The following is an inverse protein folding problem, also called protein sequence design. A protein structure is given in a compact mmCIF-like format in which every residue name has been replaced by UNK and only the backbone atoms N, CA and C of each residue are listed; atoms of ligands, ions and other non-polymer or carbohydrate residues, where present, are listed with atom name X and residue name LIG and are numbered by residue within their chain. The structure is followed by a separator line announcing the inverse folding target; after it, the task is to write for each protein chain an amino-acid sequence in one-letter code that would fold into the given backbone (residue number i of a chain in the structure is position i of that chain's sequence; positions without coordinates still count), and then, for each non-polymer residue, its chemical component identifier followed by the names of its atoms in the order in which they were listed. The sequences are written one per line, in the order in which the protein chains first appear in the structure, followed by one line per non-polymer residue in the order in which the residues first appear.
data_IF_031793123054
#
_entry.id   IF_031793123054
#
_cell.length_a   1.000
_cell.length_b   1.000
_cell.length_c   1.000
_cell.angle_alpha   90.00
_cell.angle_beta   90.00
_cell.angle_gamma   90.00
#
_symmetry.space_group_name_H-M   'P 1'
#
loop_
_entity.id
_entity.type
_entity.pdbx_description
1 polymer ?
#
# COMPACT_ATOMS: atom_id res chain seq x y z
N UNK A 1 -8.40 6.45 -1.69
CA UNK A 1 -8.57 5.43 -0.63
C UNK A 1 -9.70 4.84 -0.34
N UNK A 2 -10.87 4.69 -0.64
CA UNK A 2 -12.31 3.97 -0.15
C UNK A 2 -12.26 2.44 -0.94
N UNK A 3 -11.50 2.29 -2.19
CA UNK A 3 -11.81 1.51 -2.84
C UNK A 3 -11.06 0.05 -2.11
N UNK A 4 -9.94 0.48 -2.00
CA UNK A 4 -8.88 -0.88 -1.15
C UNK A 4 -9.24 -1.09 0.17
N UNK A 5 -10.08 -0.33 1.18
CA UNK A 5 -10.92 -0.39 2.10
C UNK A 5 -12.17 -1.50 2.06
N UNK A 6 -12.96 -0.92 1.05
CA UNK A 6 -13.94 -1.83 0.88
C UNK A 6 -13.13 -3.33 0.40
N UNK A 7 -12.51 -3.60 -0.33
CA UNK A 7 -11.99 -4.57 -0.77
C UNK A 7 -11.10 -5.29 0.52
N UNK A 8 -10.28 -5.14 1.45
CA UNK A 8 -10.21 -5.10 2.62
C UNK A 8 -11.27 -6.20 3.23
N UNK A 9 -12.48 -5.12 3.63
CA UNK A 9 -13.17 -5.70 4.28
C UNK A 9 -13.91 -7.34 3.41
N UNK A 10 -13.97 -6.67 2.16
CA UNK A 10 -14.50 -7.96 1.47
C UNK A 10 -13.79 -9.49 1.24
N UNK A 11 -13.01 -9.20 1.55
CA UNK A 11 -12.12 -10.68 1.72
C UNK A 11 -11.78 -11.13 3.27
N UNK A 12 -11.90 -9.87 3.83
CA UNK A 12 -11.97 -10.28 5.33
C UNK A 12 -13.67 -11.01 6.06
N UNK A 13 -14.70 -10.55 5.35
CA UNK A 13 -16.03 -11.48 5.71
C UNK A 13 -16.23 -12.61 4.02
N UNK A 14 -15.31 -12.70 3.42
CA UNK A 14 -15.40 -13.57 2.92
C UNK A 14 -14.86 -15.12 3.05
N UNK A 15 -13.82 -14.53 3.93
CA UNK A 15 -12.70 -15.33 4.61
C UNK A 15 -13.50 -15.93 6.17
N UNK A 16 -14.17 -15.04 6.60
CA UNK A 16 -15.18 -15.42 7.80
C UNK A 16 -16.19 -16.39 7.75
N UNK A 17 -16.83 -16.04 6.17
CA UNK A 17 -17.80 -16.81 5.93
C UNK A 17 -17.37 -18.28 5.34
N UNK A 18 -16.31 -18.82 4.90
CA UNK A 18 -15.92 -20.03 4.08
C UNK A 18 -15.27 -20.39 5.43
N UNK A 19 -14.50 -19.89 6.11
CA UNK A 19 -13.25 -20.36 6.91
C UNK A 19 -13.75 -20.83 8.60
N UNK A 20 -14.53 -19.84 8.79
CA UNK A 20 -14.77 -20.31 10.47
C UNK A 20 -15.86 -21.25 10.49
N UNK A 21 -15.85 -22.22 11.61
CA UNK A 21 -17.14 -22.91 12.15
C UNK A 21 -17.63 -22.45 12.49
N UNK A 22 -19.13 -23.18 13.00
CA UNK A 22 -20.47 -22.49 13.51
C UNK A 22 -20.08 -23.37 14.72
N UNK A 23 -19.17 -23.56 15.52
CA UNK A 23 -18.91 -24.00 16.72
C UNK A 23 -19.12 -22.98 17.52
N UNK A 24 -19.60 -23.41 19.22
CA UNK A 24 -19.58 -22.61 19.90
C UNK A 24 -18.67 -22.28 21.09
N UNK A 25 -18.05 -20.95 21.26
CA UNK A 25 -17.19 -20.72 22.03
C UNK A 25 -17.23 -20.77 23.67
N UNK A 26 -17.04 -21.92 24.09
CA UNK A 26 -16.78 -22.37 25.32
C UNK A 26 -15.97 -22.13 26.22
N UNK A 27 -14.04 -21.96 25.76
CA UNK A 27 -13.07 -22.23 26.05
C UNK A 27 -12.01 -21.71 24.91
N UNK A 28 -11.01 -20.80 25.46
CA UNK A 28 -10.12 -19.68 24.70
C UNK A 28 -9.02 -21.15 23.45
N UNK A 29 -9.14 -22.84 23.94
CA UNK A 29 -8.95 -23.59 23.05
C UNK A 29 -10.13 -23.72 22.40
N UNK A 30 -11.03 -23.82 22.38
CA UNK A 30 -12.32 -23.43 20.97
C UNK A 30 -12.15 -22.23 20.23
N UNK A 31 -12.09 -21.18 20.86
CA UNK A 31 -11.87 -19.67 20.05
C UNK A 31 -10.64 -19.64 19.06
N UNK A 32 -9.19 -20.87 19.76
CA UNK A 32 -8.32 -20.90 18.45
C UNK A 32 -8.63 -21.72 17.44
N UNK A 33 -9.39 -22.77 17.98
CA UNK A 33 -10.21 -24.15 17.16
C UNK A 33 -11.04 -23.34 15.54
N UNK A 34 -11.30 -22.54 16.37
CA UNK A 34 -12.64 -22.08 15.24
C UNK A 34 -12.10 -21.01 14.35
N UNK A 35 -10.90 -19.94 14.70
CA UNK A 35 -10.28 -18.89 13.89
C UNK A 35 -8.85 -19.27 13.67
N UNK A 36 -8.75 -20.71 13.50
CA UNK A 36 -7.13 -21.05 13.06
C UNK A 36 -6.98 -20.92 11.43
N UNK A 37 -8.18 -21.28 10.52
CA UNK A 37 -7.57 -21.19 9.63
C UNK A 37 -7.93 -20.11 8.47
N UNK A 38 -8.34 -19.24 9.55
CA UNK A 38 -8.62 -17.69 8.92
C UNK A 38 -7.00 -17.26 9.62
N UNK A 39 -6.77 -17.14 10.62
CA UNK A 39 -4.80 -16.72 11.42
C UNK A 39 -4.26 -17.52 10.75
N UNK A 40 -4.57 -18.40 9.81
CA UNK A 40 -3.07 -18.96 8.99
C UNK A 40 -3.10 -18.61 7.52
N UNK A 41 -4.33 -18.05 7.10
CA UNK A 41 -4.51 -17.36 6.04
C UNK A 41 -3.83 -15.86 6.60
N UNK A 42 -4.20 -14.72 7.23
CA UNK A 42 -3.67 -13.76 7.66
C UNK A 42 -1.99 -13.84 7.85
N UNK A 43 -1.95 -14.83 8.20
CA UNK A 43 -0.33 -15.01 8.40
C UNK A 43 0.40 -15.29 7.18
N UNK A 44 -0.15 -16.31 6.03
CA UNK A 44 0.66 -16.14 4.55
C UNK A 44 0.40 -15.15 4.42
N UNK A 45 -0.58 -14.17 4.23
CA UNK A 45 -0.71 -12.90 3.40
C UNK A 45 0.53 -11.93 3.95
N UNK A 46 0.49 -11.85 5.33
CA UNK A 46 1.41 -11.17 5.90
C UNK A 46 2.99 -11.62 5.84
N UNK A 47 3.04 -13.02 5.47
CA UNK A 47 4.20 -13.30 5.47
C UNK A 47 4.93 -12.62 3.62
N UNK A 48 3.88 -13.16 3.00
CA UNK A 48 4.25 -12.51 1.42
C UNK A 48 4.19 -10.78 1.39
N UNK A 49 3.46 -10.24 2.20
CA UNK A 49 3.61 -8.73 1.95
C UNK A 49 4.93 -8.41 2.56
N UNK A 50 5.78 -9.17 3.74
CA UNK A 50 7.05 -8.75 4.47
C UNK A 50 7.88 -9.36 3.27
N UNK A 51 7.94 -10.66 2.58
CA UNK A 51 8.75 -10.94 1.16
C UNK A 51 8.70 -10.12 0.56
N UNK A 52 7.62 -9.83 0.20
CA UNK A 52 8.10 -8.66 -0.82
C UNK A 52 8.23 -6.94 -0.99
N UNK A 53 7.52 -6.27 0.43
CA UNK A 53 8.32 -5.55 1.02
C UNK A 53 9.61 -5.40 1.20
N UNK A 54 10.22 -6.15 1.90
CA UNK A 54 11.92 -6.49 2.15
C UNK A 54 12.88 -7.24 1.33
N UNK A 55 12.49 -8.15 0.81
CA UNK A 55 12.92 -8.91 -0.12
C UNK A 55 13.06 -8.51 -2.14
N UNK A 56 12.32 -7.45 -2.43
CA UNK A 56 12.22 -6.92 -3.35
C UNK A 56 13.49 -6.12 -3.88
N UNK A 57 14.03 -6.76 -4.91
CA UNK A 57 15.19 -5.29 -5.47
C UNK A 57 14.21 -4.40 -6.74
N UNK A 58 14.65 -2.97 -5.88
CA UNK A 58 14.05 -1.93 -6.83
C UNK A 58 15.32 -1.35 -7.97
N UNK A 59 15.23 -1.62 -9.08
CA UNK A 59 15.90 -0.98 -10.14
C UNK A 59 15.76 0.44 -10.17
N UNK A 60 16.58 0.99 -10.60
CA UNK A 60 16.76 2.46 -11.50
C UNK A 60 14.99 2.34 -12.27
N UNK A 61 14.85 3.81 -12.43
CA UNK A 61 13.69 3.62 -13.33
C UNK A 61 13.67 5.26 -13.68
N UNK A 62 12.54 4.90 -14.66
CA UNK A 62 12.61 6.49 -15.67
C UNK A 62 11.18 6.71 -15.65
N UNK A 63 10.74 8.13 -15.39
CA UNK A 63 9.54 9.22 -16.35
C UNK A 63 9.13 9.81 -17.25
N UNK A 64 8.42 10.26 -17.55
CA UNK A 64 8.48 11.23 -18.67
C UNK A 64 7.34 12.37 -17.85
N UNK A 65 7.89 13.59 -17.95
CA UNK A 65 7.65 14.76 -17.26
C UNK A 65 7.15 15.89 -18.44
N UNK A 66 5.74 16.37 -18.10
CA UNK A 66 5.47 17.57 -19.11
C UNK A 66 5.77 18.60 -18.67
N UNK A 67 6.62 20.16 -19.16
CA UNK A 67 7.54 20.83 -18.88
C UNK A 67 6.26 22.18 -17.98
N UNK A 68 6.09 22.95 -17.26
CA UNK A 68 5.37 23.25 -16.87
C UNK A 68 5.34 25.18 -17.18
N UNK A 69 5.98 25.32 -18.76
CA UNK A 69 5.68 26.41 -19.39
C UNK A 69 4.94 25.80 -20.67
N UNK A 70 3.68 26.38 -20.86
CA UNK A 70 2.65 26.21 -22.32
C UNK A 70 3.35 26.37 -23.69
N UNK A 71 4.34 27.09 -24.04
CA UNK A 71 5.13 27.49 -24.90
C UNK A 71 6.33 26.08 -25.34
N UNK A 72 5.69 25.21 -26.17
CA UNK A 72 6.05 23.86 -26.64
C UNK A 72 5.67 22.80 -25.87
N UNK A 73 5.17 21.46 -26.68
CA UNK A 73 5.39 20.36 -26.14
C UNK A 73 6.50 19.83 -25.97
N UNK A 74 6.97 20.25 -24.53
CA UNK A 74 8.46 20.10 -24.11
C UNK A 74 8.33 18.81 -22.65
N UNK A 75 8.61 17.20 -23.36
CA UNK A 75 8.29 16.33 -22.44
C UNK A 75 10.13 15.99 -22.27
N UNK A 76 10.31 15.84 -21.52
CA UNK A 76 12.16 15.09 -20.78
C UNK A 76 11.58 14.12 -19.92
N UNK A 77 12.62 13.26 -20.14
CA UNK A 77 12.56 11.91 -19.18
C UNK A 77 13.62 11.76 -18.20
N UNK A 78 12.73 12.14 -16.64
CA UNK A 78 13.69 11.75 -15.75
C UNK A 78 13.90 10.82 -14.81
N UNK A 79 14.98 10.42 -14.44
CA UNK A 79 15.81 8.72 -13.84
C UNK A 79 15.93 9.21 -12.53
N UNK A 80 15.41 7.61 -11.87
CA UNK A 80 15.50 7.85 -10.56
C UNK A 80 16.31 6.50 -10.39
N UNK A 81 17.16 7.22 -9.44
CA UNK A 81 17.98 6.19 -8.76
C UNK A 81 17.95 5.49 -7.68
N UNK A 82 17.72 4.37 -7.60
CA UNK A 82 17.24 3.16 -6.52
C UNK A 82 18.08 2.35 -6.23
N UNK A 83 18.55 1.38 -6.75
CA UNK A 83 19.16 0.31 -6.79
C UNK A 83 19.50 -0.28 -5.06
N UNK A 84 18.29 -0.65 -4.53
CA UNK A 84 18.35 -0.60 -3.08
C UNK A 84 17.01 -1.88 -2.89
N UNK A 85 17.30 -2.42 -1.48
CA UNK A 85 16.31 -3.35 -1.31
C UNK A 85 15.88 -3.07 -0.04
N UNK A 86 14.41 -3.21 0.37
CA UNK A 86 13.99 -3.34 2.00
C UNK A 86 13.57 -1.52 2.37
N UNK A 87 13.88 -0.93 1.11
CA UNK A 87 13.64 0.81 1.18
C UNK A 87 12.29 0.89 1.36
N UNK A 88 11.61 1.94 2.63
CA UNK A 88 10.40 2.36 2.77
C UNK A 88 10.22 3.54 2.25
N UNK A 89 10.92 4.01 2.10
CA UNK A 89 11.21 5.78 1.56
C UNK A 89 10.69 5.69 -0.06
N UNK A 90 9.58 6.74 -0.23
CA UNK A 90 9.73 7.06 -1.64
C UNK A 90 11.02 7.36 -2.21
N UNK A 91 11.25 7.05 -3.30
CA UNK A 91 10.52 6.70 -4.46
C UNK A 91 10.85 5.63 -4.92
N UNK A 92 11.87 4.81 -3.80
CA UNK A 92 12.08 3.44 -4.17
C UNK A 92 12.23 2.34 -3.06
N UNK A 93 10.70 2.42 -2.81
CA UNK A 93 10.35 0.82 -2.00
C UNK A 93 9.37 0.03 -3.07
N UNK A 94 9.56 -1.00 -2.32
CA UNK A 94 9.08 -1.96 -3.19
C UNK A 94 7.46 -2.11 -3.47
N UNK A 95 6.35 -1.26 -2.43
CA UNK A 95 5.05 -0.93 -3.29
C UNK A 95 5.22 -0.55 -4.05
N UNK A 96 5.56 1.08 -4.49
CA UNK A 96 5.67 1.41 -5.56
C UNK A 96 5.95 0.45 -7.14
N UNK A 97 7.42 0.19 -6.67
CA UNK A 97 7.82 -1.11 -8.26
C UNK A 97 7.08 -1.62 -8.25
N UNK A 98 5.95 -2.75 -7.50
CA UNK A 98 5.40 -3.79 -7.40
C UNK A 98 3.93 -3.17 -9.12
N UNK A 99 3.35 -1.93 -8.23
CA UNK A 99 2.64 -1.10 -9.15
C UNK A 99 3.11 -0.94 -10.42
N UNK A 100 4.24 0.27 -10.59
CA UNK A 100 4.76 0.19 -11.35
C UNK A 100 4.49 -0.96 -12.69
N UNK A 101 5.43 -2.13 -12.32
CA UNK A 101 5.34 -3.33 -13.42
C UNK A 101 4.27 -4.17 -13.60
N UNK A 102 3.43 -3.91 -12.49
CA UNK A 102 2.38 -4.77 -12.70
C UNK A 102 1.15 -3.74 -13.37
N UNK A 103 0.96 -2.77 -12.81
CA UNK A 103 -0.15 -1.64 -13.57
C UNK A 103 0.42 -0.70 -15.07
N UNK A 104 1.94 -0.78 -14.73
CA UNK A 104 2.46 0.36 -15.69
C UNK A 104 2.44 1.62 -15.34
N UNK A 105 3.31 2.45 -15.82
CA UNK A 105 3.43 4.07 -15.26
C UNK A 105 2.29 5.22 -15.93
N UNK A 106 1.40 4.31 -17.27
CA UNK A 106 0.49 5.10 -17.57
C UNK A 106 -0.97 4.84 -16.58
N UNK A 107 -1.51 3.81 -15.62
CA UNK A 107 -1.95 3.69 -15.19
C UNK A 107 -1.96 4.23 -13.98
N UNK A 108 -1.21 4.68 -13.62
CA UNK A 108 -0.45 5.22 -12.16
C UNK A 108 -1.72 6.90 -12.22
N UNK A 109 -1.33 6.98 -10.80
CA UNK A 109 -2.07 8.64 -10.95
C UNK A 109 -0.70 9.74 -10.96
N UNK A 110 -1.09 10.54 -12.14
CA UNK A 110 0.02 11.36 -12.79
C UNK A 110 -0.06 12.62 -12.02
N UNK A 111 -1.24 12.87 -10.53
CA UNK A 111 -0.63 13.82 -9.69
C UNK A 111 -0.63 13.54 -8.96
N UNK A 112 0.87 13.00 -8.31
CA UNK A 112 1.27 12.39 -7.12
C UNK A 112 1.26 12.89 -5.93
N UNK A 113 0.52 11.65 -4.66
CA UNK A 113 0.44 12.93 -3.41
C UNK A 113 1.78 12.97 -2.91
N UNK A 114 2.72 12.84 -3.33
CA UNK A 114 3.98 13.53 -3.23
C UNK A 114 4.54 15.05 -3.06
N UNK A 115 3.60 15.68 -3.73
CA UNK A 115 3.38 16.99 -3.82
C UNK A 115 2.84 17.61 -2.61
N UNK A 116 2.47 17.10 -2.27
CA UNK A 116 1.72 17.28 -0.51
C UNK A 116 2.25 17.09 0.48
N UNK A 117 3.54 16.85 0.34
CA UNK A 117 4.65 16.73 1.43
C UNK A 117 5.62 17.99 1.42
N UNK A 118 5.75 18.08 2.68
CA UNK A 118 6.77 19.70 3.06
C UNK A 118 7.85 19.50 2.30
N UNK A 119 8.35 18.76 1.38
CA UNK A 119 9.75 18.74 0.50
C UNK A 119 9.43 19.23 -0.46
N UNK A 120 8.34 18.68 -1.00
CA UNK A 120 7.51 19.66 -2.56
C UNK A 120 6.68 20.08 -2.52
N UNK A 121 6.43 20.89 -1.61
CA UNK A 121 5.72 22.26 -1.85
C UNK A 121 5.85 23.12 -0.86
N UNK A 122 6.46 24.69 -1.08
CA UNK A 122 6.93 25.38 0.12
C UNK A 122 5.64 26.00 1.54
N UNK A 123 4.38 25.22 0.59
CA UNK A 123 3.08 25.85 1.44
C UNK A 123 2.23 24.21 1.34
N UNK A 124 3.05 23.29 1.89
CA UNK A 124 1.51 21.58 1.90
C UNK A 124 0.50 22.09 2.67
N UNK A 125 -0.40 21.72 2.34
CA UNK A 125 -0.25 20.22 1.65
C UNK A 125 -0.61 20.00 -0.17
N UNK A 126 -0.80 21.56 -0.32
CA UNK A 126 -0.25 21.89 -1.92
C UNK A 126 -0.21 23.60 -2.69
N UNK A 127 -0.28 24.28 -1.33
CA UNK A 127 -1.01 25.58 -1.70
C UNK A 127 0.25 26.67 -1.92
N UNK A 128 1.63 26.00 -2.58
CA UNK A 128 2.60 27.13 -3.17
C UNK A 128 3.68 25.87 -4.09
N UNK A 129 4.17 26.42 -5.29
CA UNK A 129 4.75 25.50 -6.14
C UNK A 129 5.89 24.81 -5.21
N UNK A 130 6.95 23.95 -6.49
CA UNK A 130 7.67 23.21 -5.86
C UNK A 130 9.18 23.84 -5.20
N UNK A 131 9.73 23.96 -3.95
CA UNK A 131 10.85 24.43 -3.53
C UNK A 131 11.76 24.18 -4.41
N UNK A 132 13.02 25.05 -4.08
CA UNK A 132 14.03 24.97 -5.12
C UNK A 132 15.17 24.04 -5.17
N UNK A 133 14.93 23.44 -3.78
CA UNK A 133 15.58 21.84 -3.61
C UNK A 133 14.80 20.98 -3.00
N UNK A 134 13.20 21.15 -4.02
CA UNK A 134 12.77 19.92 -4.10
C UNK A 134 13.36 18.51 -4.60
N UNK A 135 13.10 17.40 -3.98
CA UNK A 135 13.77 15.70 -4.57
C UNK A 135 13.00 16.02 -6.13
N UNK A 136 13.91 15.32 -6.60
CA UNK A 136 13.44 15.08 -8.17
C UNK A 136 11.86 14.31 -8.16
N UNK A 137 11.66 13.32 -7.39
CA UNK A 137 11.02 12.80 -7.53
C UNK A 137 9.57 12.96 -7.06
N UNK A 138 9.51 14.55 -6.29
CA UNK A 138 8.20 14.94 -5.85
C UNK A 138 7.07 15.01 -6.89
N UNK A 139 6.90 15.01 -8.51
CA UNK A 139 6.59 14.62 -9.27
C UNK A 139 6.53 13.36 -9.88
N UNK A 140 6.55 12.35 -9.43
CA UNK A 140 7.03 10.85 -10.06
C UNK A 140 5.14 10.07 -9.55
N UNK A 141 4.91 9.71 -11.16
CA UNK A 141 3.76 8.98 -11.08
C UNK A 141 3.84 7.93 -9.36
N UNK A 142 2.41 7.99 -8.81
CA UNK A 142 2.33 7.06 -7.89
C UNK A 142 0.87 6.19 -7.34
N UNK A 143 0.90 5.36 -7.36
CA UNK A 143 -0.51 4.57 -6.75
C UNK A 143 -0.77 4.28 -5.59
N UNK A 144 -1.62 5.29 -5.05
CA UNK A 144 -2.24 5.01 -3.52
C UNK A 144 -2.69 3.60 -3.20
N UNK A 145 -3.67 3.52 -4.51
CA UNK A 145 -4.73 1.79 -4.26
C UNK A 145 -3.74 0.44 -4.68
N UNK A 146 -2.40 0.47 -4.67
CA UNK A 146 -1.61 -0.10 -5.25
C UNK A 146 -1.61 -1.65 -4.91
N UNK A 147 -1.58 -2.62 -5.69
CA UNK A 147 -1.55 -4.07 -5.32
C UNK A 147 -0.83 -4.17 -3.19
N UNK A 148 0.04 -3.78 -3.56
CA UNK A 148 0.88 -4.01 -2.04
C UNK A 148 0.08 -3.64 -1.30
N UNK A 149 -0.09 -1.80 -1.69
CA UNK A 149 -1.12 -1.68 -0.56
C UNK A 149 -2.36 -1.94 0.08
N UNK A 150 -3.21 -2.42 -1.13
CA UNK A 150 -4.40 -3.10 -0.91
C UNK A 150 -3.96 -4.73 0.16
N UNK A 151 -2.99 -5.35 0.04
CA UNK A 151 -2.41 -6.61 0.88
C UNK A 151 -2.48 -6.13 2.25
N UNK A 152 -1.78 -4.98 2.94
CA UNK A 152 -1.78 -4.10 3.45
C UNK A 152 -3.06 -4.09 4.76
N UNK A 153 -3.71 -3.33 3.45
CA UNK A 153 -5.36 -2.86 4.07
C UNK A 153 -6.16 -4.72 4.36
N UNK A 154 -6.16 -5.18 3.52
CA UNK A 154 -6.66 -6.67 3.76
C UNK A 154 -6.24 -7.53 5.32
N UNK A 155 -4.51 -7.29 5.44
CA UNK A 155 -3.97 -7.94 7.22
C UNK A 155 -4.54 -6.99 8.08
N UNK A 156 -4.64 -5.56 7.79
CA UNK A 156 -4.70 -4.82 8.99
C UNK A 156 -6.56 -5.34 9.29
N UNK A 157 -7.49 -5.49 8.02
CA UNK A 157 -8.74 -6.08 8.56
C UNK A 157 -9.00 -6.71 9.54
N UNK A 158 -8.28 -8.34 8.71
CA UNK A 158 -8.00 -9.19 9.16
C UNK A 158 -7.53 -9.61 11.41
N UNK A 159 -6.93 -8.29 11.48
CA UNK A 159 -6.06 -7.70 12.84
C UNK A 159 -7.48 -7.08 13.36
N UNK A 160 -8.19 -6.11 12.90
CA UNK A 160 -9.40 -5.32 13.26
C UNK A 160 -10.52 -6.42 13.28
N UNK A 161 -10.73 -8.07 12.48
CA UNK A 161 -11.74 -8.40 12.39
C UNK A 161 -11.45 -9.70 14.18
N UNK A 162 -10.46 -10.17 14.38
CA UNK A 162 -9.38 -10.96 15.61
C UNK A 162 -9.78 -9.87 16.49
N UNK A 163 -9.26 -9.02 16.98
CA UNK A 163 -9.69 -7.64 17.87
C UNK A 163 -11.33 -7.88 18.37
N UNK A 164 -12.23 -7.98 17.75
CA UNK A 164 -13.43 -7.64 17.75
C UNK A 164 -14.05 -9.24 18.30
N UNK A 165 -14.05 -10.07 17.88
CA UNK A 165 -13.86 -11.41 18.28
C UNK A 165 -13.73 -11.36 19.52
N UNK A 166 -12.12 -11.41 20.18
CA UNK A 166 -12.16 -11.56 21.07
C UNK A 166 -12.53 -10.21 22.23
N UNK A 167 -13.09 -9.02 21.61
CA UNK A 167 -13.96 -8.11 22.47
C UNK A 167 -15.40 -8.87 22.89
N UNK A 168 -15.47 -10.07 21.72
CA UNK A 168 -17.30 -10.31 22.31
C UNK A 168 -16.81 -11.68 22.96
N UNK A 169 -16.56 -12.10 23.14
CA UNK A 169 -16.08 -13.00 23.81
C UNK A 169 -15.17 -13.34 24.54
N UNK A 170 -14.22 -12.37 24.93
CA UNK A 170 -13.04 -12.53 26.47
C UNK A 170 -14.22 -11.07 27.17
N UNK A 171 -15.49 -10.90 27.38
CA UNK A 171 -15.78 -9.77 27.95
C UNK A 171 -16.27 -10.21 29.56
N UNK A 172 -15.26 -8.94 30.43
CA UNK A 172 -14.98 -9.78 31.83
C UNK A 172 -16.14 -9.25 32.23
#
# INVERSE_FOLDING_TARGET
MLQRISLGYLFASMSEIWLVDNSAVESIMAFVKKYHFQWMVALIVCAVYMCLLYGLFVPDWTFERQCVTPSYNCSYTQTVHCGVRGSLDPPCNAVGFVDRVLLGLEHMYQHPLYIITEQCSVNSPDYGPLPPKAPYWCLAPFDPEGILSSLMVAITSFIGLHFGHVLLHVKV
#
